data_IF_754351108191
#
_entry.id   IF_754351108191
#
_cell.length_a   1.000
_cell.length_b   1.000
_cell.length_c   1.000
_cell.angle_alpha   90.00
_cell.angle_beta   90.00
_cell.angle_gamma   90.00
#
_symmetry.space_group_name_H-M   'P 1'
#
loop_
_entity.id
_entity.type
_entity.pdbx_description
1 polymer ?
#
# COMPACT_ATOMS: atom_id res chain seq x y z
N UNK A 1 16.16 16.90 9.80
CA UNK A 1 14.67 16.25 10.68
C UNK A 1 14.46 14.88 10.07
N UNK A 2 14.61 13.89 10.98
CA UNK A 2 14.21 13.16 11.13
C UNK A 2 12.81 12.15 10.65
N UNK A 3 12.55 11.86 9.45
CA UNK A 3 11.10 11.19 8.77
C UNK A 3 10.69 9.64 9.15
N UNK A 4 10.05 9.53 9.63
CA UNK A 4 9.38 8.08 10.01
C UNK A 4 8.52 7.55 9.23
N UNK A 5 7.89 6.85 8.87
CA UNK A 5 6.69 5.94 7.85
C UNK A 5 6.46 4.61 8.92
N UNK A 6 5.34 4.49 8.73
CA UNK A 6 4.96 3.15 9.49
C UNK A 6 3.17 2.86 8.50
N UNK A 7 3.24 1.55 8.34
CA UNK A 7 1.81 1.49 7.91
C UNK A 7 1.99 -0.32 8.05
N UNK A 8 0.47 -1.61 8.46
CA UNK A 8 0.46 -2.22 8.25
C UNK A 8 0.06 -3.15 7.45
N UNK A 9 -0.18 -2.78 5.87
CA UNK A 9 0.17 -3.19 5.03
C UNK A 9 1.75 -3.91 4.68
N UNK A 10 2.10 -4.91 4.80
CA UNK A 10 3.25 -5.33 4.28
C UNK A 10 3.82 -5.26 2.64
N UNK A 11 2.25 -4.79 1.72
CA UNK A 11 2.29 -5.14 0.32
C UNK A 11 3.12 -3.43 0.30
N UNK A 12 2.30 -2.78 0.94
CA UNK A 12 2.32 -1.20 0.61
C UNK A 12 3.89 -0.67 1.38
N UNK A 13 4.66 -1.10 1.93
CA UNK A 13 5.71 -0.86 2.64
C UNK A 13 6.65 -1.78 1.79
N UNK A 14 7.06 -2.90 1.33
CA UNK A 14 7.30 -3.29 0.35
C UNK A 14 7.91 -2.19 -1.20
N UNK A 15 6.62 -1.78 -1.44
CA UNK A 15 6.36 -0.45 -2.05
C UNK A 15 7.63 0.63 -2.00
N UNK A 16 7.12 1.19 -0.99
CA UNK A 16 8.23 2.09 -0.13
C UNK A 16 9.91 1.71 -0.51
N UNK A 17 10.46 0.70 0.19
CA UNK A 17 11.31 -0.25 0.53
C UNK A 17 11.79 0.17 -1.12
N UNK A 18 11.31 -1.30 -1.62
CA UNK A 18 11.57 -0.97 -3.34
C UNK A 18 12.13 0.33 -3.90
N UNK A 19 10.92 1.18 -3.87
CA UNK A 19 11.18 2.23 -4.69
C UNK A 19 12.74 3.27 -3.83
N UNK A 20 12.81 3.12 -2.21
CA UNK A 20 14.23 3.85 -1.85
C UNK A 20 15.22 3.12 -2.21
N UNK A 21 15.18 1.50 -2.55
CA UNK A 21 16.26 0.95 -2.38
C UNK A 21 17.10 0.49 -4.23
N UNK A 22 16.28 0.36 -5.21
CA UNK A 22 15.94 -0.11 -6.12
C UNK A 22 15.15 0.18 -7.27
N UNK A 23 15.03 2.07 -7.26
CA UNK A 23 14.06 2.31 -8.38
C UNK A 23 13.70 2.06 -9.44
N UNK A 24 14.94 2.21 -10.64
CA UNK A 24 15.90 1.41 -12.06
C UNK A 24 15.46 0.40 -12.13
N UNK A 25 15.26 -0.88 -11.12
CA UNK A 25 14.71 -2.29 -11.36
C UNK A 25 13.43 -2.06 -10.93
N UNK A 26 12.52 -1.55 -10.51
CA UNK A 26 11.13 -1.33 -10.37
C UNK A 26 10.85 -0.87 -11.73
N UNK A 27 11.39 0.62 -11.77
CA UNK A 27 11.27 1.10 -13.76
C UNK A 27 11.29 -0.06 -14.43
N UNK A 28 11.79 -1.04 -14.96
CA UNK A 28 12.15 -2.09 -15.66
C UNK A 28 10.98 -2.89 -15.76
N UNK A 29 10.97 -3.57 -14.59
CA UNK A 29 9.76 -4.64 -14.42
C UNK A 29 8.50 -3.72 -14.90
N UNK A 30 8.24 -2.38 -14.26
CA UNK A 30 6.34 -1.67 -14.71
C UNK A 30 6.72 -1.38 -15.98
N UNK A 31 7.61 -1.08 -17.11
CA UNK A 31 7.95 -1.38 -18.32
C UNK A 31 7.61 -2.44 -19.00
N UNK A 32 8.20 -3.69 -18.31
CA UNK A 32 7.82 -4.75 -19.00
C UNK A 32 6.83 -5.22 -18.69
N UNK A 33 5.60 -4.57 -17.93
CA UNK A 33 4.26 -5.21 -17.48
C UNK A 33 3.44 -3.99 -18.09
N UNK A 34 3.98 -3.30 -18.41
CA UNK A 34 3.27 -2.00 -19.15
C UNK A 34 3.29 -2.51 -20.60
N UNK A 35 3.98 -2.96 -21.40
CA UNK A 35 4.34 -3.24 -22.52
C UNK A 35 3.22 -4.57 -22.83
N UNK A 36 3.68 -5.55 -22.03
CA UNK A 36 2.57 -6.94 -22.08
C UNK A 36 1.48 -6.43 -21.92
N UNK A 37 0.80 -5.56 -21.26
CA UNK A 37 -0.40 -5.46 -21.07
C UNK A 37 -1.07 -4.59 -21.98
N UNK A 38 -0.29 -3.17 -22.27
CA UNK A 38 -1.10 -2.51 -23.56
C UNK A 38 -1.06 -3.23 -25.07
N UNK A 39 -0.40 -3.87 -25.31
CA UNK A 39 -0.21 -5.00 -26.29
C UNK A 39 -1.70 -5.62 -26.30
N UNK A 40 -2.29 -5.95 -25.46
CA UNK A 40 -3.51 -6.74 -25.17
C UNK A 40 -4.56 -5.69 -25.51
N UNK A 41 -5.01 -5.95 -27.14
CA UNK A 41 -6.17 -4.85 -27.16
C UNK A 41 -7.59 -5.70 -26.82
N UNK A 42 -8.05 -6.75 -26.57
CA UNK A 42 -9.42 -7.16 -26.16
C UNK A 42 -9.19 -6.91 -24.46
N UNK A 43 -10.31 -6.42 -24.28
CA UNK A 43 -11.03 -6.69 -22.74
C UNK A 43 -10.71 -7.96 -21.70
N UNK A 44 -11.28 -8.63 -22.82
CA UNK A 44 -10.77 -10.60 -22.22
C UNK A 44 -9.79 -10.83 -22.14
N UNK A 45 -8.51 -10.74 -22.81
CA UNK A 45 -7.45 -10.56 -23.41
C UNK A 45 -6.82 -9.72 -21.78
N UNK A 46 -6.90 -8.59 -21.55
CA UNK A 46 -6.09 -8.27 -20.43
C UNK A 46 -7.02 -8.70 -19.04
N UNK A 47 -8.16 -8.96 -18.46
CA UNK A 47 -8.84 -9.85 -17.83
C UNK A 47 -8.10 -11.62 -17.18
N UNK A 48 -7.91 -11.80 -18.65
CA UNK A 48 -6.93 -13.04 -18.68
C UNK A 48 -5.48 -12.74 -17.94
N UNK A 49 -4.67 -11.94 -18.24
CA UNK A 49 -3.34 -11.27 -18.28
C UNK A 49 -3.32 -10.80 -16.85
N UNK A 50 -4.71 -10.52 -16.38
CA UNK A 50 -4.89 -9.48 -14.94
C UNK A 50 -4.85 -10.86 -13.82
N UNK A 51 -5.76 -11.90 -14.20
CA UNK A 51 -5.78 -12.85 -13.31
C UNK A 51 -4.61 -13.41 -13.51
N UNK A 52 -3.90 -13.88 -14.77
CA UNK A 52 -2.64 -14.82 -14.55
C UNK A 52 -1.31 -13.94 -13.43
N UNK A 53 -1.36 -12.32 -13.18
CA UNK A 53 -0.47 -12.12 -12.80
C UNK A 53 -1.04 -11.79 -11.26
N UNK A 54 -2.14 -11.79 -10.59
CA UNK A 54 -2.65 -11.93 -9.36
C UNK A 54 -2.05 -13.42 -9.16
N UNK A 55 -2.58 -14.60 -9.78
CA UNK A 55 -2.39 -15.82 -9.65
C UNK A 55 -0.77 -15.96 -8.96
N UNK A 56 0.19 -15.93 -9.59
CA UNK A 56 1.06 -15.57 -9.44
C UNK A 56 1.48 -14.34 -8.70
N UNK A 57 1.19 -13.37 -8.17
CA UNK A 57 1.44 -12.66 -7.23
C UNK A 57 1.25 -13.69 -5.88
N UNK A 58 0.11 -14.22 -5.71
CA UNK A 58 -0.30 -15.28 -4.85
C UNK A 58 0.33 -16.08 -4.25
N UNK A 59 0.80 -16.85 -5.56
CA UNK A 59 1.23 -18.46 -5.33
C UNK A 59 2.59 -18.75 -5.99
N UNK A 60 3.01 -17.62 -6.89
CA UNK A 60 4.22 -17.21 -7.14
C UNK A 60 5.62 -17.06 -6.77
N UNK A 61 5.26 -16.92 -5.67
CA UNK A 61 6.85 -16.25 -4.67
C UNK A 61 7.31 -15.37 -5.17
N UNK A 62 6.56 -13.99 -5.62
CA UNK A 62 7.28 -13.13 -7.05
C UNK A 62 8.54 -12.75 -5.57
N UNK A 63 9.90 -12.03 -6.09
CA UNK A 63 10.96 -11.42 -5.47
C UNK A 63 10.22 -9.63 -5.48
N UNK A 64 11.00 -8.98 -3.88
CA UNK A 64 10.53 -8.16 -3.74
C UNK A 64 9.76 -6.62 -4.91
N UNK A 65 11.25 -6.56 -5.94
CA UNK A 65 10.55 -5.78 -6.81
C UNK A 65 9.55 -6.00 -7.95
N UNK A 66 8.96 -7.18 -7.95
CA UNK A 66 8.47 -7.85 -8.93
C UNK A 66 7.01 -7.97 -8.02
N UNK A 67 6.89 -8.11 -6.58
CA UNK A 67 5.44 -8.14 -5.84
C UNK A 67 5.31 -6.25 -5.72
N UNK A 68 6.35 -5.51 -5.94
CA UNK A 68 6.58 -4.14 -6.02
C UNK A 68 5.64 -3.58 -6.89
N UNK A 69 5.98 -4.26 -7.85
CA UNK A 69 5.75 -3.59 -9.62
C UNK A 69 4.35 -4.35 -9.89
N UNK A 70 3.94 -5.69 -9.08
CA UNK A 70 2.52 -6.02 -9.32
C UNK A 70 1.46 -5.24 -8.49
N UNK A 71 1.84 -5.00 -7.67
CA UNK A 71 1.19 -4.15 -6.35
C UNK A 71 0.31 -2.90 -7.54
N UNK A 72 1.65 -2.19 -8.15
CA UNK A 72 1.15 -1.22 -9.23
C UNK A 72 0.63 -1.19 -9.71
N UNK A 73 0.50 -2.22 -10.40
CA UNK A 73 -0.21 -2.88 -11.22
C UNK A 73 -1.71 -2.89 -11.03
N UNK A 74 -2.28 -3.86 -9.84
CA UNK A 74 -2.79 -3.98 -9.53
C UNK A 74 -4.04 -2.94 -8.88
N UNK A 75 -3.26 -1.89 -8.18
CA UNK A 75 -4.05 -0.42 -8.07
C UNK A 75 -4.84 0.23 -9.07
N UNK A 76 -3.63 0.29 -10.08
CA UNK A 76 -4.17 0.86 -11.62
C UNK A 76 -4.37 0.16 -12.35
N UNK A 77 -4.75 -0.96 -12.28
CA UNK A 77 -6.13 -1.47 -12.89
C UNK A 77 -7.31 -2.47 -12.26
N UNK A 78 -7.34 -2.62 -11.07
CA UNK A 78 -8.44 -3.08 -10.65
C UNK A 78 -9.92 -1.94 -10.00
N UNK A 79 -10.34 -2.68 -9.97
CA UNK A 79 -11.75 -1.96 -9.43
C UNK A 79 -11.73 -0.85 -8.75
N UNK A 80 -11.85 0.47 -8.97
CA UNK A 80 -11.61 1.96 -8.18
C UNK A 80 -10.15 1.93 -7.41
N UNK A 81 -9.39 1.15 -7.83
CA UNK A 81 -7.95 0.99 -7.38
C UNK A 81 -7.62 0.72 -5.33
N UNK A 82 -8.83 0.08 -5.21
CA UNK A 82 -8.52 -0.80 -4.14
C UNK A 82 -8.29 -1.79 -3.50
N UNK A 83 -7.00 -1.70 -2.62
CA UNK A 83 -6.24 -2.91 -2.19
C UNK A 83 -7.37 -3.80 -1.61
N UNK A 84 -7.52 -4.86 -1.35
CA UNK A 84 -8.34 -5.53 -0.67
C UNK A 84 -7.39 -7.51 -0.92
N UNK A 85 -7.49 -8.38 0.59
CA UNK A 85 -6.99 -9.45 0.89
C UNK A 85 -8.00 -10.09 1.14
N UNK A 86 -8.29 -11.79 1.26
CA UNK A 86 -9.33 -12.46 1.54
C UNK A 86 -8.24 -12.81 3.09
N UNK A 87 -9.24 -14.02 3.57
CA UNK A 87 -8.67 -13.92 5.09
C UNK A 87 -7.59 -14.78 5.27
N UNK A 88 -7.22 -15.16 4.09
CA UNK A 88 -5.78 -15.95 3.71
C UNK A 88 -4.65 -15.04 3.98
N UNK A 89 -4.66 -13.47 3.71
CA UNK A 89 -3.47 -12.77 3.26
C UNK A 89 -3.78 -12.76 1.88
N UNK A 90 -4.26 -13.25 1.02
CA UNK A 90 -4.20 -13.58 -0.29
C UNK A 90 -4.80 -12.08 -1.22
N UNK A 91 -4.38 -11.79 -2.15
CA UNK A 91 -4.99 -10.56 -2.77
C UNK A 91 -6.14 -10.97 -3.90
N UNK A 92 -7.25 -10.39 -3.27
CA UNK A 92 -8.71 -10.45 -4.01
C UNK A 92 -9.41 -9.38 -4.54
N UNK A 93 -8.58 -8.86 -4.90
CA UNK A 93 -8.41 -7.46 -6.10
C UNK A 93 -9.69 -8.34 -7.28
N UNK A 94 -10.70 -7.22 -7.55
CA UNK A 94 -11.66 -7.20 -8.79
C UNK A 94 -10.77 -6.35 -9.93
N UNK A 95 -11.00 -7.46 -11.27
CA UNK A 95 -10.28 -6.76 -12.20
C UNK A 95 -11.02 -5.66 -12.35
N UNK A 96 -10.36 -4.13 -12.56
CA UNK A 96 -11.28 -3.17 -13.50
C UNK A 96 -11.84 -2.58 -14.98
N UNK A 97 -12.72 -2.10 -15.43
CA UNK A 97 -12.81 -1.92 -16.86
C UNK A 97 -12.09 -0.66 -17.18
N UNK A 98 -10.97 -0.47 -16.60
CA UNK A 98 -10.40 0.99 -16.93
C UNK A 98 -9.62 1.16 -18.03
N UNK A 99 -9.59 1.89 -18.92
CA UNK A 99 -8.95 1.96 -20.31
C UNK A 99 -7.43 2.03 -20.11
N UNK A 100 -6.89 2.64 -20.83
CA UNK A 100 -5.24 2.54 -21.15
C UNK A 100 -4.54 3.26 -19.42
N UNK A 101 -4.53 2.72 -19.15
CA UNK A 101 -3.50 3.24 -18.01
C UNK A 101 -2.34 3.41 -17.70
N UNK A 102 -1.70 4.68 -17.31
CA UNK A 102 -0.70 4.84 -17.52
C UNK A 102 -0.06 3.83 -16.40
N UNK A 103 0.53 2.86 -16.33
CA UNK A 103 1.00 2.18 -15.27
C UNK A 103 2.27 2.67 -14.57
N UNK A 104 3.63 3.43 -15.44
CA UNK A 104 4.67 3.31 -15.57
C UNK A 104 4.74 5.13 -15.06
N UNK A 105 5.23 5.70 -14.23
CA UNK A 105 5.73 6.92 -13.90
C UNK A 105 7.07 7.36 -13.17
N UNK A 106 8.14 6.86 -14.06
CA UNK A 106 9.29 7.43 -14.27
C UNK A 106 9.83 8.23 -13.37
N UNK A 107 9.25 9.44 -14.00
CA UNK A 107 9.71 10.97 -13.18
C UNK A 107 9.33 10.58 -11.69
N UNK A 108 7.82 10.25 -10.96
CA UNK A 108 7.58 10.07 -10.29
C UNK A 108 8.30 8.92 -8.95
N UNK A 109 8.68 7.79 -9.42
CA UNK A 109 9.73 6.49 -8.91
C UNK A 109 10.63 7.33 -8.36
N UNK A 110 11.58 8.35 -9.33
CA UNK A 110 12.74 8.42 -9.11
C UNK A 110 12.79 10.20 -8.11
N UNK A 111 11.42 10.96 -8.21
CA UNK A 111 11.21 12.36 -7.22
C UNK A 111 11.31 11.33 -5.81
N UNK A 112 10.62 9.88 -5.38
CA UNK A 112 10.26 9.78 -4.17
C UNK A 112 10.93 8.66 -3.71
N UNK A 113 12.03 8.21 -4.63
CA UNK A 113 13.02 7.72 -4.64
C UNK A 113 14.15 8.49 -3.46
N UNK A 114 14.15 9.73 -4.36
CA UNK A 114 15.06 10.92 -3.91
C UNK A 114 14.53 11.64 -2.29
N UNK A 115 13.48 11.49 -2.21
CA UNK A 115 12.75 12.11 -0.74
C UNK A 115 13.00 11.10 0.02
N UNK A 116 12.49 9.84 -0.34
CA UNK A 116 13.01 8.24 1.02
C UNK A 116 14.26 8.04 1.17
N UNK A 117 15.27 9.04 0.52
CA UNK A 117 16.88 8.34 1.53
C UNK A 117 16.78 8.75 2.58
N UNK A 118 16.12 9.28 3.27
CA UNK A 118 16.27 10.09 4.83
C UNK A 118 15.01 9.55 5.58
N UNK A 119 14.16 8.57 4.83
CA UNK A 119 12.74 8.35 5.79
C UNK A 119 13.76 6.84 6.29
N UNK A 120 13.06 6.44 7.54
CA UNK A 120 13.09 5.45 8.45
C UNK A 120 11.24 4.39 7.89
N UNK A 121 11.48 3.55 7.40
CA UNK A 121 10.19 2.95 6.99
C UNK A 121 9.74 1.46 7.79
N UNK A 122 8.98 1.55 8.45
CA UNK A 122 8.34 0.83 9.49
C UNK A 122 7.72 -0.17 8.54
N UNK A 123 7.28 -1.21 9.53
CA UNK A 123 5.96 -1.90 8.89
C UNK A 123 5.18 -2.93 10.04
N UNK A 124 4.20 -2.83 10.25
CA UNK A 124 3.39 -3.37 11.17
C UNK A 124 2.56 -2.15 12.12
N UNK A 125 2.43 -2.56 13.50
CA UNK A 125 1.65 -2.02 14.81
C UNK A 125 2.12 -0.50 14.83
N UNK A 126 1.21 0.30 14.82
CA UNK A 126 1.41 1.62 15.02
C UNK A 126 2.36 2.20 16.37
N UNK A 127 2.03 1.08 17.51
CA UNK A 127 2.30 1.21 18.81
C UNK A 127 4.01 0.99 18.77
N UNK A 128 4.57 0.48 17.50
CA UNK A 128 6.35 0.41 17.15
C UNK A 128 7.36 1.48 17.48
N UNK A 129 5.99 2.69 16.82
CA UNK A 129 6.19 4.03 16.62
C UNK A 129 6.93 4.58 18.17
N UNK A 130 6.56 4.21 18.85
CA UNK A 130 6.77 4.74 20.36
C UNK A 130 8.46 5.05 21.16
N UNK A 131 9.40 4.13 19.57
CA UNK A 131 10.63 4.46 20.24
C UNK A 131 11.27 5.60 19.48
N UNK A 132 10.30 6.57 18.67
CA UNK A 132 10.37 7.71 18.41
C UNK A 132 9.98 8.82 18.92
N UNK A 133 9.72 8.34 20.22
CA UNK A 133 8.58 10.04 21.20
C UNK A 133 9.73 10.48 21.91
N UNK A 134 9.46 11.77 22.20
CA UNK A 134 10.35 12.99 22.74
C UNK A 134 9.49 14.10 22.17
N UNK A 135 10.48 15.21 23.27
CA UNK A 135 10.12 16.75 23.36
C UNK A 135 9.90 17.29 21.85
N UNK A 136 10.86 17.11 20.85
CA UNK A 136 10.64 17.41 19.36
C UNK A 136 10.90 16.76 18.26
N UNK A 137 9.68 15.25 18.69
CA UNK A 137 8.78 15.06 17.40
C UNK A 137 7.52 15.17 17.91
N UNK A 138 6.95 15.09 16.24
CA UNK A 138 5.05 15.26 15.70
C UNK A 138 4.69 13.96 15.39
N UNK A 139 3.44 13.93 15.63
CA UNK A 139 3.11 12.33 15.08
C UNK A 139 1.53 12.93 14.28
N UNK A 140 1.78 12.14 12.89
CA UNK A 140 0.76 12.32 12.58
C UNK A 140 -0.12 10.86 12.16
N UNK A 141 -1.51 10.45 12.63
CA UNK A 141 -2.00 9.16 12.89
C UNK A 141 -3.47 9.52 12.01
N UNK A 142 -3.77 9.00 10.95
CA UNK A 142 -4.72 8.68 10.27
C UNK A 142 -5.49 7.67 9.82
N UNK A 143 -6.05 6.81 11.16
CA UNK A 143 -6.34 5.31 11.22
C UNK A 143 -7.82 5.32 10.10
N UNK A 144 -8.17 4.01 10.20
CA UNK A 144 -9.24 3.88 9.05
C UNK A 144 -10.13 4.43 10.04
N UNK A 145 -11.30 4.73 9.04
CA UNK A 145 -12.62 5.84 9.38
C UNK A 145 -13.49 4.87 9.99
N UNK A 146 -14.55 5.20 10.88
CA UNK A 146 -15.33 4.53 10.97
C UNK A 146 -16.38 4.50 10.07
N UNK A 147 -17.39 3.60 9.57
CA UNK A 147 -18.23 3.91 8.68
C UNK A 147 -19.23 4.70 9.26
N UNK A 148 -19.95 5.57 8.48
CA UNK A 148 -21.03 7.08 8.72
C UNK A 148 -22.14 6.49 8.64
N UNK A 149 -22.95 5.47 8.53
CA UNK A 149 -24.03 4.61 7.97
C UNK A 149 -24.29 3.39 8.70
N UNK A 150 -24.66 3.05 9.61
CA UNK A 150 -25.36 1.83 10.02
C UNK A 150 -26.33 1.26 9.33
N UNK A 151 -26.87 1.80 8.34
CA UNK A 151 -28.21 1.14 7.33
C UNK A 151 -27.74 1.16 6.13
N UNK A 152 -27.80 -0.38 6.48
CA UNK A 152 -27.73 -0.82 4.46
C UNK A 152 -27.10 -0.66 3.55
N UNK A 153 -25.66 -0.72 3.55
CA UNK A 153 -25.04 -1.03 2.24
C UNK A 153 -23.43 -1.59 2.77
N UNK A 154 -23.31 -3.22 2.51
CA UNK A 154 -21.87 -3.82 2.52
C UNK A 154 -20.96 -2.72 1.39
N UNK A 155 -19.88 -1.79 2.23
CA UNK A 155 -18.34 -1.67 1.85
C UNK A 155 -18.07 -1.02 3.31
N UNK A 156 -17.83 -2.11 4.52
CA UNK A 156 -17.18 -1.53 5.96
C UNK A 156 -15.07 -1.84 4.93
N UNK A 157 -14.95 -0.61 4.67
CA UNK A 157 -13.44 -0.60 4.31
C UNK A 157 -12.59 -0.60 5.68
N UNK A 158 -12.98 -0.91 6.81
CA UNK A 158 -12.33 -1.48 8.30
C UNK A 158 -11.69 -2.18 7.78
N UNK A 159 -10.52 -2.75 7.98
CA UNK A 159 -9.64 -3.58 8.06
C UNK A 159 -10.64 -4.52 8.98
N UNK A 160 -11.07 -5.92 9.24
CA UNK A 160 -11.50 -6.77 10.08
C UNK A 160 -11.27 -5.77 11.67
N UNK A 161 -9.55 -6.17 11.71
CA UNK A 161 -8.88 -5.49 13.21
C UNK A 161 -9.27 -4.46 13.26
N UNK A 162 -9.45 -2.93 13.01
CA UNK A 162 -9.44 -1.59 13.50
C UNK A 162 -10.79 -0.99 13.80
N UNK A 163 -11.93 -2.09 14.83
CA UNK A 163 -13.06 -1.35 15.39
C UNK A 163 -12.73 -0.29 16.39
N UNK A 164 -13.93 -0.34 17.13
CA UNK A 164 -14.50 0.75 18.29
C UNK A 164 -12.88 0.67 19.13
N UNK A 165 -12.91 -0.50 19.71
CA UNK A 165 -11.33 -1.27 20.23
C UNK A 165 -10.22 -0.42 20.15
N UNK A 166 -10.10 -0.74 18.71
CA UNK A 166 -8.42 0.07 18.45
C UNK A 166 -8.48 1.11 18.03
N UNK A 167 -9.49 1.85 17.95
CA UNK A 167 -9.86 3.62 17.89
C UNK A 167 -9.30 3.96 19.39
N UNK A 168 -9.89 3.24 20.48
CA UNK A 168 -9.81 3.62 22.26
C UNK A 168 -8.05 3.55 21.90
N UNK A 169 -7.63 1.97 22.03
CA UNK A 169 -6.18 2.03 21.74
C UNK A 169 -5.49 2.89 21.32
N UNK A 170 -5.92 3.57 20.03
CA UNK A 170 -5.04 4.37 19.67
C UNK A 170 -4.76 5.99 20.33
N UNK A 171 -6.51 6.61 20.79
CA UNK A 171 -6.66 7.22 21.88
C UNK A 171 -5.61 7.37 22.89
N UNK A 172 -5.18 6.29 23.39
CA UNK A 172 -4.29 6.33 24.84
C UNK A 172 -3.19 5.90 24.32
N UNK A 173 -3.09 5.41 22.99
CA UNK A 173 -2.00 5.89 22.65
C UNK A 173 -1.12 7.13 22.44
N UNK A 174 -2.07 7.89 21.82
CA UNK A 174 -1.73 9.60 21.46
C UNK A 174 -1.77 9.85 22.67
N UNK A 175 -2.76 9.79 23.83
CA UNK A 175 -2.22 10.74 24.80
C UNK A 175 -0.79 10.04 25.49
N UNK A 176 -0.30 8.76 25.56
CA UNK A 176 0.83 8.66 26.37
C UNK A 176 1.83 8.68 25.90
N UNK A 177 1.83 9.29 24.52
CA UNK A 177 2.82 9.75 23.80
C UNK A 177 3.06 11.02 24.04
N UNK A 178 1.75 11.74 24.09
CA UNK A 178 1.61 13.39 24.81
C UNK A 178 2.46 13.61 25.83
N UNK A 179 2.56 13.08 27.11
CA UNK A 179 2.87 12.70 28.07
C UNK A 179 4.35 12.94 28.20
N UNK A 180 4.75 12.68 26.74
CA UNK A 180 6.32 12.47 26.73
C UNK A 180 7.18 13.88 26.08
N UNK A 181 6.11 14.97 25.70
CA UNK A 181 6.27 16.06 25.09
C UNK A 181 6.48 15.70 23.86
N UNK A 182 6.50 15.02 23.13
CA UNK A 182 5.48 14.66 21.78
C UNK A 182 4.57 15.38 21.33
N UNK A 183 4.51 16.41 19.99
CA UNK A 183 3.07 16.63 19.41
C UNK A 183 2.07 15.91 18.82
#
# INVERSE_FOLDING_TARGET
>A
MRCVINDSNEALINVYRVIKESPEQLIKVLARIQDEYIALEEHTRRRVYFMEKRTYYNEGNPNNITRAALFIFFMRTCYNGIYSVNHSGKLSVTFGAGGRVKLLEEELIRFNHKLLQDVVILDGDYRQTAEYTGANSLFYFDPPYKPVNEGNSCTSYMPQDFGDEEQINLANFCKGIGETGAK
#
